data_IF_373140209415
#
_entry.id   IF_373140209415
#
_cell.length_a   1.000
_cell.length_b   1.000
_cell.length_c   1.000
_cell.angle_alpha   90.00
_cell.angle_beta   90.00
_cell.angle_gamma   90.00
#
_symmetry.space_group_name_H-M   'P 1'
#
loop_
_entity.id
_entity.type
_entity.pdbx_description
1 polymer ?
#
# COMPACT_ATOMS: atom_id res chain seq x y z
N UNK A 1 27.01 62.08 4.18
CA UNK A 1 27.09 61.10 5.46
C UNK A 1 26.59 59.66 4.71
N UNK A 2 27.46 58.67 4.67
CA UNK A 2 27.68 57.43 4.47
C UNK A 2 28.19 56.64 4.38
N UNK A 3 29.47 56.99 5.51
CA UNK A 3 30.41 56.42 6.29
C UNK A 3 30.33 55.84 7.78
N UNK A 4 29.17 56.20 7.79
CA UNK A 4 29.04 55.62 9.58
C UNK A 4 27.95 54.80 9.41
N UNK A 5 27.23 54.06 8.17
CA UNK A 5 26.43 53.27 8.31
C UNK A 5 27.11 51.74 8.43
N UNK A 6 28.05 51.58 7.48
CA UNK A 6 28.99 50.25 7.48
C UNK A 6 30.01 49.86 8.93
N UNK A 7 29.74 50.98 9.64
CA UNK A 7 30.48 50.69 10.67
C UNK A 7 29.41 49.46 11.89
N UNK A 8 28.86 50.21 11.98
CA UNK A 8 28.16 49.95 12.81
C UNK A 8 26.94 48.09 12.48
N UNK A 9 26.84 48.09 11.32
CA UNK A 9 26.33 46.53 10.54
C UNK A 9 27.96 45.61 10.89
N UNK A 10 28.62 45.90 10.36
CA UNK A 10 29.92 44.94 10.52
C UNK A 10 30.52 44.54 12.25
N UNK A 11 29.84 45.14 13.14
CA UNK A 11 30.12 45.02 14.84
C UNK A 11 28.98 44.04 14.95
N UNK A 12 27.88 44.03 14.49
CA UNK A 12 26.60 43.36 15.12
C UNK A 12 26.62 41.88 14.13
N UNK A 13 27.32 41.97 13.24
CA UNK A 13 27.61 40.33 12.91
C UNK A 13 28.75 40.11 13.10
N UNK A 14 29.91 40.79 13.99
CA UNK A 14 30.73 40.03 14.93
C UNK A 14 30.16 39.70 16.23
N UNK A 15 29.40 40.00 16.93
CA UNK A 15 28.73 39.60 17.74
C UNK A 15 28.08 38.06 18.10
N UNK A 16 27.28 38.04 16.63
CA UNK A 16 26.71 36.73 16.23
C UNK A 16 27.63 35.56 16.30
N UNK A 17 28.46 35.49 15.83
CA UNK A 17 29.74 34.33 15.41
C UNK A 17 30.53 34.17 17.13
N UNK A 18 30.41 35.06 17.81
CA UNK A 18 31.30 34.82 18.75
C UNK A 18 30.71 34.31 20.62
N UNK A 19 29.24 34.24 20.32
CA UNK A 19 28.53 33.21 21.36
C UNK A 19 27.92 31.26 20.89
N UNK A 20 28.56 31.13 20.10
CA UNK A 20 28.36 30.04 19.66
C UNK A 20 29.10 28.74 20.00
N UNK A 21 30.68 29.13 20.97
CA UNK A 21 31.54 28.57 20.99
C UNK A 21 32.00 28.30 22.61
N UNK A 22 30.81 28.31 23.83
CA UNK A 22 31.00 27.57 24.82
C UNK A 22 29.70 26.62 25.46
N UNK A 23 29.59 25.47 24.43
CA UNK A 23 28.79 24.79 25.45
C UNK A 23 29.62 23.13 24.78
N UNK A 24 30.96 23.43 25.86
CA UNK A 24 31.73 21.76 25.37
C UNK A 24 31.93 21.69 27.25
N UNK A 25 30.78 21.15 27.74
CA UNK A 25 30.41 20.65 28.91
C UNK A 25 30.46 18.91 28.94
N UNK A 26 31.87 18.37 29.43
CA UNK A 26 31.21 17.11 29.43
C UNK A 26 30.59 16.54 30.74
N UNK A 27 29.86 15.93 29.96
CA UNK A 27 29.35 14.90 30.90
C UNK A 27 28.83 13.87 30.34
N UNK A 28 29.63 12.38 30.26
CA UNK A 28 29.43 11.08 30.02
C UNK A 28 27.64 10.65 30.74
N UNK A 29 26.85 10.95 29.96
CA UNK A 29 25.56 9.97 29.80
C UNK A 29 25.86 9.35 28.57
N UNK A 30 25.50 7.85 29.27
CA UNK A 30 25.45 7.04 28.27
C UNK A 30 24.33 7.14 27.03
N UNK A 31 24.56 7.38 26.37
CA UNK A 31 23.75 7.24 24.90
C UNK A 31 22.74 5.67 24.72
N UNK A 32 21.92 5.45 25.76
CA UNK A 32 20.73 4.30 25.52
C UNK A 32 20.55 4.78 24.15
N UNK A 33 20.74 4.32 23.10
CA UNK A 33 20.42 4.25 21.81
C UNK A 33 18.81 4.12 22.22
N UNK A 34 17.79 4.86 22.11
CA UNK A 34 16.28 3.99 21.68
C UNK A 34 16.60 3.84 20.57
N UNK A 35 16.15 2.22 20.68
CA UNK A 35 15.68 1.55 19.42
C UNK A 35 14.69 2.28 18.66
N UNK A 36 15.40 3.26 17.54
CA UNK A 36 14.29 4.31 17.07
C UNK A 36 13.10 2.67 15.95
N UNK A 37 12.11 2.91 16.73
CA UNK A 37 10.77 1.84 16.27
C UNK A 37 10.36 2.71 14.71
N UNK A 38 11.17 3.13 14.30
CA UNK A 38 10.98 3.99 12.72
C UNK A 38 11.74 3.26 11.40
N UNK A 39 10.96 3.48 10.84
CA UNK A 39 11.85 3.17 9.49
C UNK A 39 11.66 4.24 8.14
N UNK A 40 12.77 4.29 7.34
CA UNK A 40 12.56 5.20 6.16
C UNK A 40 12.81 4.39 5.15
N UNK A 41 12.18 4.27 4.19
CA UNK A 41 12.15 2.63 2.88
C UNK A 41 11.95 3.91 1.62
N UNK A 42 12.50 3.54 0.68
CA UNK A 42 12.38 3.60 -0.60
C UNK A 42 11.18 3.42 -1.60
N UNK A 43 9.94 4.43 -1.94
CA UNK A 43 8.81 3.72 -2.69
C UNK A 43 9.51 4.04 -3.97
N UNK A 44 8.41 3.38 -4.88
CA UNK A 44 8.97 3.66 -6.23
C UNK A 44 7.47 4.28 -6.72
N UNK A 45 7.94 4.89 -8.06
CA UNK A 45 6.69 5.91 -8.81
C UNK A 45 5.52 6.38 -8.33
N UNK A 46 5.82 7.78 -8.14
CA UNK A 46 5.28 9.30 -8.13
C UNK A 46 3.69 9.39 -8.13
N UNK A 47 3.12 8.20 -9.57
CA UNK A 47 1.90 8.47 -10.39
C UNK A 47 1.58 7.46 -9.86
N UNK A 48 1.16 6.54 -8.98
CA UNK A 48 0.63 5.38 -8.35
C UNK A 48 -1.03 6.27 -7.32
N UNK A 49 -2.02 5.53 -7.90
CA UNK A 49 -2.86 5.23 -7.25
C UNK A 49 -2.93 4.56 -5.99
N UNK A 50 -3.13 5.15 -4.71
CA UNK A 50 -3.89 4.04 -3.91
C UNK A 50 -5.46 3.47 -3.78
N UNK A 51 -6.24 3.74 -4.38
CA UNK A 51 -7.32 2.76 -3.98
C UNK A 51 -7.14 1.56 -5.10
N UNK A 52 -7.48 0.39 -3.85
CA UNK A 52 -7.78 -0.78 -4.30
C UNK A 52 -8.26 -1.27 -5.48
N UNK A 53 -9.42 -0.21 -5.93
CA UNK A 53 -10.33 -0.31 -7.13
C UNK A 53 -9.27 -0.26 -8.41
N UNK A 54 -9.00 1.05 -8.44
CA UNK A 54 -8.22 2.04 -9.35
C UNK A 54 -6.75 1.13 -9.57
N UNK A 55 -5.77 0.57 -8.80
CA UNK A 55 -4.77 -0.04 -8.58
C UNK A 55 -3.93 -0.03 -9.87
N UNK A 56 -2.73 1.21 -9.60
CA UNK A 56 -1.11 1.13 -10.22
C UNK A 56 -0.39 0.25 -9.45
N UNK A 57 0.51 -0.46 -10.18
CA UNK A 57 1.48 -1.42 -10.15
C UNK A 57 2.83 -0.40 -8.71
N UNK A 58 3.27 -1.08 -8.03
CA UNK A 58 4.33 -0.22 -7.44
C UNK A 58 3.96 0.12 -6.05
N UNK A 59 3.61 1.44 -5.93
CA UNK A 59 3.21 1.96 -4.75
C UNK A 59 1.91 1.69 -4.20
N UNK A 60 0.81 0.81 -4.61
CA UNK A 60 -0.27 0.64 -4.29
C UNK A 60 0.11 -0.66 -3.00
N UNK A 61 0.94 -1.71 -3.82
CA UNK A 61 1.34 -2.92 -3.48
C UNK A 61 2.08 -2.82 -1.98
N UNK A 62 2.82 -1.93 -1.75
CA UNK A 62 3.72 -1.18 -0.82
C UNK A 62 3.03 -0.90 0.18
N UNK A 63 2.07 0.21 -0.05
CA UNK A 63 1.17 0.87 0.70
C UNK A 63 -0.11 0.18 1.33
N UNK A 64 -0.41 -1.43 0.60
CA UNK A 64 -1.43 -2.06 0.66
C UNK A 64 -1.28 -3.18 1.68
N UNK A 65 0.23 -3.93 1.58
CA UNK A 65 0.82 -4.56 2.62
C UNK A 65 0.97 -3.82 3.97
N UNK A 66 1.02 -2.59 4.35
CA UNK A 66 1.25 -2.13 5.37
C UNK A 66 0.03 -1.87 6.09
N UNK A 67 -0.57 -1.06 5.46
CA UNK A 67 -2.04 -0.07 5.31
C UNK A 67 -3.55 -0.97 5.73
N UNK A 68 -3.62 -2.35 4.23
CA UNK A 68 -4.83 -2.87 4.51
C UNK A 68 -4.37 -4.40 4.55
N UNK A 69 -5.89 -4.97 4.89
CA UNK A 69 -5.90 -6.52 5.65
C UNK A 69 -6.91 -7.32 4.13
N UNK A 70 -6.71 -8.23 3.69
CA UNK A 70 -7.96 -8.86 2.72
C UNK A 70 -8.56 -9.75 3.39
N UNK A 71 -9.38 -10.66 2.39
CA UNK A 71 -10.35 -11.83 3.11
C UNK A 71 -9.61 -12.71 3.40
N UNK A 72 -8.30 -13.31 2.70
CA UNK A 72 -7.57 -14.02 3.12
C UNK A 72 -6.03 -13.69 2.13
N UNK A 73 -5.01 -14.30 3.41
CA UNK A 73 -3.74 -14.12 2.42
C UNK A 73 -2.36 -15.37 2.46
N UNK A 74 -1.57 -15.09 1.96
CA UNK A 74 -0.77 -16.59 1.75
C UNK A 74 0.20 -16.49 3.00
N UNK A 75 0.66 -17.58 3.40
CA UNK A 75 2.03 -17.56 4.24
C UNK A 75 3.14 -18.09 3.26
N UNK A 76 4.37 -17.96 3.98
CA UNK A 76 5.37 -18.23 3.10
C UNK A 76 5.43 -19.79 2.12
N UNK A 77 4.94 -20.45 2.35
CA UNK A 77 4.82 -21.64 1.77
C UNK A 77 3.71 -21.34 0.85
N UNK A 78 2.66 -20.43 0.40
CA UNK A 78 1.55 -20.48 -0.07
C UNK A 78 0.42 -21.04 0.57
N UNK A 79 0.35 -21.28 1.33
CA UNK A 79 -1.21 -21.50 1.79
C UNK A 79 -1.46 -20.56 2.31
N UNK A 80 -3.24 -21.04 2.65
CA UNK A 80 -3.95 -19.84 2.47
C UNK A 80 -4.30 -19.62 4.22
N UNK A 81 -3.75 -18.48 4.51
CA UNK A 81 -3.93 -17.36 5.67
C UNK A 81 -5.21 -16.78 5.92
N UNK A 82 -5.60 -17.14 7.07
CA UNK A 82 -7.00 -16.10 7.59
C UNK A 82 -6.31 -14.72 7.57
N UNK A 83 -7.10 -13.97 7.21
CA UNK A 83 -6.70 -12.56 7.67
C UNK A 83 -7.89 -11.73 8.06
N UNK A 84 -9.06 -10.82 7.20
CA UNK A 84 -9.95 -10.63 7.39
C UNK A 84 -11.25 -11.38 7.87
N UNK A 85 -11.00 -12.69 6.94
CA UNK A 85 -12.06 -13.98 7.08
C UNK A 85 -11.48 -15.13 8.15
N UNK A 86 -12.16 -15.29 9.39
CA UNK A 86 -12.13 -16.26 10.18
C UNK A 86 -12.48 -17.42 9.64
N UNK A 87 -13.26 -17.67 9.07
CA UNK A 87 -13.66 -18.91 8.14
C UNK A 87 -14.25 -18.26 7.10
N UNK A 88 -13.96 -20.02 6.06
CA UNK A 88 -14.70 -19.68 4.52
C UNK A 88 -15.11 -21.00 4.23
N UNK A 89 -16.20 -21.63 3.45
CA UNK A 89 -16.85 -22.72 2.68
C UNK A 89 -17.11 -22.34 1.37
N UNK A 90 -16.88 -23.31 0.82
CA UNK A 90 -17.44 -23.60 -1.01
C UNK A 90 -18.60 -24.64 -0.36
N UNK A 91 -19.42 -24.15 -1.05
CA UNK A 91 -20.84 -25.10 -1.49
C UNK A 91 -20.71 -26.13 -1.89
N UNK A 92 -21.66 -27.76 -2.13
CA UNK A 92 -20.89 -28.93 -2.57
C UNK A 92 -20.55 -28.83 -4.07
N UNK A 93 -21.56 -27.89 -5.02
CA UNK A 93 -21.43 -27.65 -6.37
C UNK A 93 -20.23 -26.40 -6.58
N UNK A 94 -19.62 -26.07 -5.91
CA UNK A 94 -18.21 -25.20 -6.06
C UNK A 94 -18.98 -24.02 -6.95
N UNK A 95 -19.73 -23.37 -6.57
CA UNK A 95 -20.38 -22.04 -7.15
C UNK A 95 -20.61 -21.07 -6.43
N UNK A 96 -20.58 -21.17 -4.77
CA UNK A 96 -21.15 -20.34 -3.91
C UNK A 96 -19.84 -20.26 -3.06
N UNK A 97 -19.41 -19.46 -2.18
CA UNK A 97 -18.14 -19.10 -1.89
C UNK A 97 -18.46 -18.10 -0.50
N UNK A 98 -18.72 -18.30 0.72
CA UNK A 98 -19.08 -17.46 1.58
C UNK A 98 -17.95 -17.50 3.00
N UNK A 99 -17.99 -16.41 3.39
CA UNK A 99 -16.65 -15.68 4.01
C UNK A 99 -17.01 -15.05 5.63
N UNK A 100 -16.69 -15.78 6.33
CA UNK A 100 -17.10 -15.06 7.98
C UNK A 100 -16.43 -14.00 8.39
N UNK A 101 -16.34 -12.83 8.47
CA UNK A 101 -15.27 -11.92 8.78
C UNK A 101 -15.34 -11.85 10.53
N UNK A 102 -13.82 -11.86 11.33
CA UNK A 102 -13.99 -11.16 12.47
C UNK A 102 -14.66 -10.24 12.91
N UNK A 103 -15.26 -10.07 14.11
CA UNK A 103 -16.10 -8.67 14.74
C UNK A 103 -15.27 -7.91 15.22
N UNK A 104 -13.69 -8.36 15.63
CA UNK A 104 -13.13 -7.49 16.40
C UNK A 104 -12.15 -6.58 15.29
N UNK A 105 -12.20 -6.21 14.00
CA UNK A 105 -11.46 -5.38 12.68
C UNK A 105 -12.00 -3.98 13.08
N UNK A 106 -11.26 -3.31 13.24
CA UNK A 106 -11.69 -1.90 12.86
C UNK A 106 -10.92 -1.18 11.72
N UNK A 107 -11.54 0.08 11.30
CA UNK A 107 -10.48 1.26 10.53
C UNK A 107 -9.97 2.00 11.42
N UNK A 108 -8.75 2.10 11.43
CA UNK A 108 -8.14 3.70 11.95
C UNK A 108 -8.89 4.26 12.69
N UNK A 109 -10.03 4.97 12.06
CA UNK A 109 -10.92 5.69 12.80
C UNK A 109 -11.44 5.26 13.95
N UNK A 110 -11.57 3.72 14.06
CA UNK A 110 -12.24 3.05 15.10
C UNK A 110 -13.19 2.14 14.79
N UNK A 111 -13.94 2.91 13.74
CA UNK A 111 -15.52 2.09 13.11
C UNK A 111 -15.20 0.82 12.63
N UNK A 112 -16.21 -0.17 12.62
CA UNK A 112 -15.81 -1.63 12.70
C UNK A 112 -15.51 -1.72 10.94
N UNK A 113 -15.10 -2.64 10.78
CA UNK A 113 -15.15 -3.07 9.34
C UNK A 113 -15.84 -4.22 8.89
N UNK A 114 -16.31 -4.17 8.11
CA UNK A 114 -18.01 -4.83 7.72
C UNK A 114 -17.72 -5.59 6.16
N UNK A 115 -18.12 -6.18 5.50
CA UNK A 115 -18.60 -7.19 4.91
C UNK A 115 -18.90 -6.16 3.35
N UNK A 116 -19.43 -5.01 3.56
CA UNK A 116 -19.65 -4.07 2.72
C UNK A 116 -18.43 -2.85 2.15
N UNK A 117 -17.66 -3.10 3.33
CA UNK A 117 -16.42 -2.58 2.53
C UNK A 117 -15.66 -3.29 1.93
N UNK A 118 -15.77 -4.69 1.56
CA UNK A 118 -15.42 -5.52 0.77
C UNK A 118 -15.91 -5.57 -0.55
N UNK A 119 -17.49 -5.66 -0.45
CA UNK A 119 -18.55 -5.58 -1.73
C UNK A 119 -18.16 -4.19 -2.20
N UNK A 120 -18.52 -3.06 -1.57
CA UNK A 120 -17.69 -1.77 -2.64
C UNK A 120 -16.68 -1.88 -3.19
N UNK A 121 -15.20 -1.98 -2.53
CA UNK A 121 -14.23 -2.12 -3.47
C UNK A 121 -14.63 -3.23 -5.10
N UNK A 122 -14.92 -4.33 -4.74
CA UNK A 122 -15.48 -5.35 -5.97
C UNK A 122 -16.41 -5.07 -6.78
N UNK A 123 -17.16 -4.12 -6.43
CA UNK A 123 -18.19 -3.57 -7.52
C UNK A 123 -17.79 -2.46 -8.04
N UNK A 124 -17.22 -1.47 -7.08
CA UNK A 124 -15.82 -0.38 -8.22
C UNK A 124 -15.45 -0.39 -8.81
N UNK A 125 -14.59 -2.06 -9.21
CA UNK A 125 -13.47 -2.42 -9.58
C UNK A 125 -13.88 -3.19 -11.02
N UNK A 126 -15.59 -3.39 -10.80
CA UNK A 126 -16.38 -4.32 -11.79
C UNK A 126 -17.31 -2.90 -12.51
N UNK A 127 -17.45 -1.67 -12.47
CA UNK A 127 -18.10 -0.70 -12.88
C UNK A 127 -17.30 -0.63 -14.03
N UNK A 128 -17.68 -1.16 -15.23
CA UNK A 128 -16.67 -0.22 -16.59
C UNK A 128 -17.57 0.99 -17.09
N UNK A 129 -18.32 1.79 -16.07
CA UNK A 129 -18.23 3.35 -16.75
C UNK A 129 -17.41 3.79 -15.97
N UNK A 130 -16.71 3.74 -14.41
CA UNK A 130 -16.12 4.47 -13.80
C UNK A 130 -14.97 3.90 -13.18
N UNK A 131 -14.57 2.44 -13.26
CA UNK A 131 -13.34 1.79 -12.87
C UNK A 131 -12.48 2.32 -13.79
N UNK A 132 -11.23 2.23 -13.14
CA UNK A 132 -10.04 2.37 -13.58
C UNK A 132 -9.15 1.28 -13.53
N UNK A 133 -9.95 0.11 -12.64
CA UNK A 133 -9.15 -1.62 -12.38
C UNK A 133 -8.63 -1.64 -13.59
N UNK A 134 -7.03 -2.19 -13.84
CA UNK A 134 -6.11 -2.99 -14.76
C UNK A 134 -6.67 -4.31 -14.20
N UNK A 135 -7.18 -5.17 -13.33
CA UNK A 135 -7.53 -6.57 -13.08
C UNK A 135 -8.72 -6.79 -12.68
N UNK A 136 -10.02 -6.07 -13.43
CA UNK A 136 -11.25 -6.30 -13.23
C UNK A 136 -12.04 -7.31 -14.12
N UNK A 137 -11.32 -7.55 -15.26
CA UNK A 137 -11.45 -9.03 -16.14
C UNK A 137 -11.12 -10.70 -15.49
N UNK A 138 -9.91 -10.18 -14.40
CA UNK A 138 -9.80 -11.37 -13.63
C UNK A 138 -10.68 -12.01 -12.81
N UNK A 139 -11.78 -11.03 -12.49
CA UNK A 139 -12.87 -10.96 -11.48
C UNK A 139 -14.00 -11.99 -12.48
N UNK A 140 -13.77 -12.15 -13.49
CA UNK A 140 -14.74 -12.77 -14.55
C UNK A 140 -15.70 -14.18 -14.37
N UNK A 141 -14.57 -15.02 -12.95
CA UNK A 141 -15.39 -15.84 -12.58
C UNK A 141 -16.51 -15.63 -12.10
N UNK A 142 -16.78 -14.55 -11.29
CA UNK A 142 -18.04 -13.80 -10.33
C UNK A 142 -18.75 -14.04 -11.02
N UNK A 143 -20.44 -14.50 -11.00
CA UNK A 143 -21.89 -14.08 -12.06
C UNK A 143 -21.91 -12.61 -11.94
N UNK A 144 -22.09 -12.35 -13.41
CA UNK A 144 -22.07 -10.79 -13.44
C UNK A 144 -21.11 -9.74 -14.20
N UNK A 145 -20.48 -10.42 -13.50
CA UNK A 145 -18.61 -9.24 -13.40
C UNK A 145 -18.16 -8.80 -15.12
N UNK A 146 -18.36 -9.96 -16.13
CA UNK A 146 -17.93 -10.20 -17.40
C UNK A 146 -18.94 -8.37 -17.64
N UNK A 147 -20.33 -8.79 -17.64
CA UNK A 147 -21.34 -7.84 -18.14
C UNK A 147 -21.34 -6.12 -17.59
N UNK A 148 -20.98 -6.50 -16.38
CA UNK A 148 -20.60 -5.01 -15.58
C UNK A 148 -19.27 -4.33 -16.29
N UNK A 149 -18.40 -4.95 -15.89
CA UNK A 149 -17.29 -4.77 -16.35
C UNK A 149 -17.04 -4.15 -18.22
N UNK A 150 -17.51 -5.01 -18.56
CA UNK A 150 -17.93 -4.14 -20.42
C UNK A 150 -18.70 -2.71 -20.14
N UNK A 151 -19.84 -2.77 -18.89
CA UNK A 151 -20.68 -1.53 -18.97
C UNK A 151 -22.45 -1.58 -19.62
N UNK A 152 -22.60 -3.35 -20.04
CA UNK A 152 -23.65 -4.04 -20.10
C UNK A 152 -24.62 -4.28 -19.57
N UNK A 153 -23.81 -4.28 -17.88
CA UNK A 153 -25.18 -4.67 -16.55
C UNK A 153 -24.72 -3.96 -15.63
N UNK A 154 -25.76 -3.60 -14.76
CA UNK A 154 -25.25 -2.84 -13.45
C UNK A 154 -24.46 -3.80 -12.70
N UNK A 155 -23.91 -2.89 -11.94
CA UNK A 155 -22.76 -3.68 -10.89
C UNK A 155 -23.34 -4.15 -9.75
N UNK A 156 -24.86 -4.11 -9.35
CA UNK A 156 -25.68 -4.45 -8.36
C UNK A 156 -26.17 -5.90 -9.11
N UNK A 157 -26.01 -6.04 -10.26
CA UNK A 157 -26.12 -8.03 -10.79
C UNK A 157 -25.33 -8.87 -10.92
N UNK A 158 -23.91 -8.02 -10.08
CA UNK A 158 -22.55 -8.69 -9.53
C UNK A 158 -22.83 -9.76 -8.78
N UNK A 159 -22.44 -10.82 -8.55
CA UNK A 159 -22.67 -11.85 -7.60
C UNK A 159 -21.49 -11.95 -6.34
N UNK A 160 -21.17 -11.29 -6.10
CA UNK A 160 -20.61 -10.35 -4.51
C UNK A 160 -21.90 -9.64 -3.93
N UNK A 161 -22.66 -10.65 -2.86
CA UNK A 161 -23.18 -9.78 -1.46
C UNK A 161 -22.78 -9.76 -0.12
N UNK A 162 -23.46 -8.74 0.61
CA UNK A 162 -23.16 -8.82 2.20
C UNK A 162 -24.43 -8.99 2.50
N UNK A 163 -24.65 -10.42 2.87
CA UNK A 163 -26.26 -10.86 3.87
C UNK A 163 -25.95 -9.97 5.10
N UNK A 164 -25.29 -9.84 5.83
CA UNK A 164 -25.04 -9.37 7.26
C UNK A 164 -23.72 -8.52 6.91
N UNK A 165 -23.53 -7.49 8.23
CA UNK A 165 -22.46 -6.99 8.28
C UNK A 165 -21.02 -7.73 8.52
N UNK A 166 -21.07 -8.85 8.79
CA UNK A 166 -19.77 -10.20 8.79
C UNK A 166 -19.91 -11.10 7.87
N UNK A 167 -21.03 -11.03 7.12
CA UNK A 167 -20.74 -12.09 6.28
C UNK A 167 -20.89 -11.49 4.52
N UNK A 168 -20.06 -12.37 3.34
CA UNK A 168 -19.68 -12.09 2.38
C UNK A 168 -19.67 -13.39 1.31
N UNK A 169 -20.71 -13.53 0.47
CA UNK A 169 -20.91 -14.34 0.06
C UNK A 169 -20.98 -13.99 -1.76
N UNK A 170 -19.81 -15.55 -2.60
CA UNK A 170 -19.92 -15.04 -3.84
C UNK A 170 -20.72 -15.67 -4.47
N UNK A 171 -20.87 -15.57 -5.29
CA UNK A 171 -21.55 -16.76 -6.67
C UNK A 171 -20.72 -16.71 -8.28
N UNK A 172 -20.57 -17.90 -8.29
CA UNK A 172 -19.38 -18.08 -9.41
C UNK A 172 -19.96 -18.78 -10.88
N UNK A 173 -19.82 -18.16 -11.75
CA UNK A 173 -20.05 -18.38 -13.68
C UNK A 173 -20.31 -20.06 -13.28
N UNK A 174 -18.78 -20.81 -13.22
CA UNK A 174 -19.02 -22.14 -13.01
C UNK A 174 -17.66 -22.41 -11.71
N UNK A 175 -17.27 -23.45 -11.50
CA UNK A 175 -16.62 -23.88 -10.37
C UNK A 175 -14.60 -23.25 -10.45
N UNK A 176 -14.36 -22.86 -9.54
CA UNK A 176 -13.08 -22.14 -9.92
C UNK A 176 -11.80 -22.34 -8.64
N UNK A 177 -11.06 -23.61 -9.23
CA UNK A 177 -9.81 -23.81 -8.08
C UNK A 177 -8.94 -22.74 -7.99
N UNK A 178 -9.39 -21.64 -8.06
CA UNK A 178 -7.89 -21.00 -8.09
C UNK A 178 -8.86 -19.08 -7.54
N UNK A 179 -9.92 -19.44 -7.51
CA UNK A 179 -10.98 -18.44 -6.65
C UNK A 179 -10.53 -17.86 -5.66
N UNK A 180 -9.77 -18.76 -4.60
CA UNK A 180 -9.59 -18.01 -3.21
C UNK A 180 -7.93 -17.08 -3.97
N UNK A 181 -7.83 -17.02 -4.78
CA UNK A 181 -6.05 -16.51 -5.17
C UNK A 181 -6.79 -15.55 -6.04
N UNK A 182 -7.83 -15.51 -6.34
CA UNK A 182 -8.56 -14.19 -7.12
C UNK A 182 -8.57 -13.24 -6.45
N UNK A 183 -9.46 -13.85 -4.74
CA UNK A 183 -9.89 -12.66 -4.18
C UNK A 183 -8.96 -12.17 -3.20
N UNK A 184 -7.56 -12.56 -3.04
CA UNK A 184 -6.26 -12.26 -2.43
C UNK A 184 -6.29 -11.48 -3.04
N UNK A 185 -6.38 -10.83 -4.65
CA UNK A 185 -5.54 -9.59 -5.25
C UNK A 185 -5.96 -8.72 -4.50
N UNK A 186 -5.41 -7.54 -5.36
CA UNK A 186 -5.77 -6.19 -4.57
C UNK A 186 -7.14 -5.64 -5.14
N UNK A 187 -7.20 -5.93 -6.02
CA UNK A 187 -8.73 -5.19 -6.20
C UNK A 187 -9.96 -5.71 -5.61
N UNK A 188 -9.36 -6.65 -4.57
CA UNK A 188 -10.43 -7.54 -3.58
C UNK A 188 -10.24 -6.82 -2.13
N UNK A 189 -9.12 -6.20 -2.16
CA UNK A 189 -8.86 -5.29 -0.86
C UNK A 189 -10.08 -4.27 -0.19
N UNK A 190 -10.26 -4.16 1.03
CA UNK A 190 -11.31 -3.15 1.42
C UNK A 190 -11.08 -1.90 1.46
N UNK A 191 -12.21 -0.98 0.92
CA UNK A 191 -12.03 0.02 1.17
C UNK A 191 -13.41 0.55 1.83
N UNK A 192 -13.42 1.96 2.64
CA UNK A 192 -14.53 2.17 3.66
C UNK A 192 -15.89 2.56 2.77
N UNK A 193 -16.82 1.69 2.97
CA UNK A 193 -18.15 1.81 2.13
C UNK A 193 -18.70 3.48 2.81
N UNK A 194 -19.03 4.28 1.47
CA UNK A 194 -19.51 5.51 1.93
C UNK A 194 -18.42 6.24 1.85
N UNK A 195 -17.70 6.17 1.78
CA UNK A 195 -15.94 7.07 1.63
C UNK A 195 -15.34 7.36 0.05
N UNK A 196 -15.05 5.74 0.12
CA UNK A 196 -14.29 5.65 -1.04
C UNK A 196 -15.68 4.98 -2.37
N UNK A 197 -15.07 6.21 -3.29
CA UNK A 197 -15.82 5.93 -4.47
C UNK A 197 -15.23 6.27 -5.86
N UNK A 198 -15.79 5.81 -7.15
CA UNK A 198 -15.08 6.03 -8.16
C UNK A 198 -15.00 7.91 -8.66
N UNK A 199 -15.93 8.68 -8.17
CA UNK A 199 -15.96 10.13 -8.89
C UNK A 199 -14.99 10.28 -7.37
N UNK A 200 -14.95 10.26 -6.42
CA UNK A 200 -13.46 10.80 -5.53
C UNK A 200 -12.89 10.19 -5.36
N UNK A 201 -11.52 11.15 -6.55
CA UNK A 201 -10.23 10.83 -6.91
C UNK A 201 -9.41 11.09 -5.88
N UNK A 202 -9.46 11.62 -5.06
CA UNK A 202 -8.42 12.22 -3.68
C UNK A 202 -8.76 11.54 -2.03
N UNK A 203 -9.79 10.60 -1.86
CA UNK A 203 -10.03 10.13 -1.15
C UNK A 203 -9.21 9.22 -0.66
N UNK A 204 -8.26 8.54 -1.30
CA UNK A 204 -6.91 7.82 -0.63
C UNK A 204 -5.23 8.68 -0.93
N UNK A 205 -5.79 10.12 -0.65
CA UNK A 205 -4.46 10.66 -0.73
C UNK A 205 -4.49 11.91 0.79
N UNK A 206 -5.96 11.72 0.92
CA UNK A 206 -5.98 12.68 2.29
C UNK A 206 -6.22 11.10 3.43
N UNK A 207 -5.33 12.00 4.38
CA UNK A 207 -5.18 10.85 5.69
C UNK A 207 -6.50 11.17 6.20
N UNK A 208 -7.36 11.95 6.11
CA UNK A 208 -8.63 11.78 6.76
C UNK A 208 -10.07 10.80 6.36
N UNK A 209 -9.51 10.60 5.11
CA UNK A 209 -10.87 9.85 4.05
C UNK A 209 -9.84 8.70 3.78
N UNK A 210 -8.47 8.23 3.84
CA UNK A 210 -7.86 7.07 4.12
C UNK A 210 -7.77 6.28 4.90
N UNK A 211 -8.66 5.66 5.15
CA UNK A 211 -8.59 4.90 5.85
C UNK A 211 -7.85 3.68 6.00
N UNK A 212 -7.32 2.98 6.91
CA UNK A 212 -6.73 1.67 7.08
C UNK A 212 -7.22 0.82 7.90
N UNK A 213 -7.71 -0.78 7.82
CA UNK A 213 -7.88 -1.79 8.62
C UNK A 213 -6.73 -2.48 8.63
N UNK A 214 -5.12 -2.03 8.47
CA UNK A 214 -4.30 -2.76 8.74
C UNK A 214 -3.44 -2.21 9.51
N UNK A 215 -1.89 -2.84 9.38
CA UNK A 215 -1.10 -2.39 10.96
C UNK A 215 -0.50 -1.32 10.71
N UNK A 216 -0.60 -0.48 9.85
CA UNK A 216 -0.61 1.37 9.86
C UNK A 216 -1.86 1.83 9.06
N UNK A 217 -1.49 3.74 9.34
CA UNK A 217 -2.38 4.28 8.97
C UNK A 217 -1.56 5.14 8.80
N UNK A 218 -2.35 6.32 7.06
CA UNK A 218 -1.76 7.26 6.77
C UNK A 218 -1.98 8.85 8.04
N UNK A 219 -0.54 9.26 7.84
CA UNK A 219 -1.25 10.39 8.80
C UNK A 219 -0.43 11.74 7.85
N UNK A 220 0.19 11.89 6.67
CA UNK A 220 0.52 12.82 5.80
C UNK A 220 0.64 12.27 4.66
N UNK A 221 0.68 12.54 3.69
CA UNK A 221 0.78 12.54 1.98
C UNK A 221 1.29 13.80 1.68
N UNK A 222 2.21 13.89 0.71
CA UNK A 222 3.11 14.69 0.06
C UNK A 222 2.61 14.57 -1.59
N UNK A 223 2.26 14.73 -2.56
CA UNK A 223 2.49 14.30 -3.71
C UNK A 223 4.17 14.59 -4.17
N UNK A 224 4.58 13.55 -5.28
CA UNK A 224 5.45 13.29 -5.79
C UNK A 224 7.16 13.22 -4.82
N UNK A 225 6.53 13.04 -3.09
CA UNK A 225 7.56 13.67 -2.48
C UNK A 225 7.61 11.91 -1.31
N UNK A 226 6.76 11.62 -0.87
CA UNK A 226 6.55 10.76 0.49
C UNK A 226 5.28 10.84 1.06
N UNK A 227 5.04 9.42 1.47
CA UNK A 227 4.08 9.32 2.99
C UNK A 227 4.38 9.30 4.04
N UNK A 228 3.63 9.26 5.01
CA UNK A 228 3.84 8.77 6.68
C UNK A 228 3.25 8.10 6.97
N UNK A 229 3.00 7.34 7.58
CA UNK A 229 2.50 5.94 8.34
C UNK A 229 2.95 5.57 9.81
N UNK A 230 1.79 5.69 10.61
CA UNK A 230 1.88 5.45 12.33
C UNK A 230 1.25 3.83 12.16
N UNK A 231 1.82 3.41 13.77
CA UNK A 231 1.34 2.24 14.23
C UNK A 231 -0.32 2.29 14.06
N UNK A 232 -1.33 1.39 13.87
CA UNK A 232 -2.88 1.73 14.02
C UNK A 232 -3.16 0.71 15.53
N UNK A 233 -3.28 1.66 16.54
CA UNK A 233 -3.90 1.21 17.78
C UNK A 233 -4.99 0.33 17.63
N UNK A 234 -6.08 0.43 16.31
CA UNK A 234 -7.21 -0.17 16.01
C UNK A 234 -7.18 -1.24 15.78
N UNK A 235 -5.57 -2.01 15.03
CA UNK A 235 -5.56 -2.98 14.17
C UNK A 235 -5.48 -4.16 15.26
N UNK A 236 -6.41 -5.62 14.70
CA UNK A 236 -6.42 -6.85 15.90
C UNK A 236 -5.38 -7.46 16.21
N UNK A 237 -4.01 -6.75 15.75
CA UNK A 237 -2.72 -7.64 16.23
C UNK A 237 -1.78 -6.59 16.36
N UNK A 238 -2.36 -5.55 16.83
CA UNK A 238 -1.76 -4.11 17.19
C UNK A 238 -0.30 -4.89 18.08
N UNK A 239 -0.54 -5.37 19.08
CA UNK A 239 0.55 -5.85 20.09
C UNK A 239 1.72 -6.65 19.11
N UNK A 240 1.66 -7.14 18.27
CA UNK A 240 2.43 -7.85 17.44
C UNK A 240 3.23 -6.91 16.19
N UNK A 241 2.44 -5.97 16.39
CA UNK A 241 3.60 -4.65 15.32
C UNK A 241 4.85 -4.42 16.12
N UNK A 242 6.01 -4.03 15.88
CA UNK A 242 6.86 -3.51 16.79
C UNK A 242 7.30 -2.04 16.48
N UNK A 243 7.36 -1.81 14.83
CA UNK A 243 7.16 -0.36 14.65
C UNK A 243 6.29 0.50 14.42
N UNK A 244 6.44 1.81 15.35
CA UNK A 244 5.64 2.88 15.38
C UNK A 244 5.59 3.74 14.17
N UNK A 245 6.52 4.10 13.66
CA UNK A 245 6.76 5.20 12.31
C UNK A 245 7.29 4.24 11.32
N UNK A 246 6.59 4.80 9.93
CA UNK A 246 7.48 4.28 8.25
C UNK A 246 7.26 5.42 7.80
N UNK A 247 8.20 6.30 7.37
CA UNK A 247 8.00 7.20 6.18
C UNK A 247 8.63 6.62 4.63
N UNK A 248 7.61 6.43 3.81
CA UNK A 248 8.02 5.75 2.29
C UNK A 248 8.32 6.67 1.67
N UNK A 249 9.64 7.36 1.10
CA UNK A 249 9.97 8.84 0.15
C UNK A 249 10.04 8.21 -1.23
N UNK A 250 9.43 8.80 -2.04
CA UNK A 250 9.39 8.45 -4.13
C UNK A 250 10.37 8.68 -4.14
N UNK A 251 11.44 7.62 -4.64
CA UNK A 251 12.53 7.92 -5.38
C UNK A 251 12.73 6.83 -6.29
N UNK A 252 12.31 7.09 -7.83
CA UNK A 252 11.87 6.46 -9.07
C UNK A 252 13.30 5.92 -9.68
N UNK A 253 14.51 6.64 -9.25
CA UNK A 253 15.70 6.12 -9.70
C UNK A 253 16.45 5.45 -8.81
N UNK A 254 16.72 4.53 -9.62
CA UNK A 254 17.28 3.00 -8.63
C UNK A 254 18.92 3.60 -8.53
N UNK A 255 19.49 4.51 -9.39
CA UNK A 255 20.95 4.82 -8.66
C UNK A 255 20.75 5.81 -7.53
N UNK A 256 19.73 7.02 -7.37
CA UNK A 256 19.45 7.65 -6.49
C UNK A 256 19.08 7.23 -5.05
N UNK A 257 18.66 5.69 -5.04
CA UNK A 257 17.92 4.81 -4.50
C UNK A 257 18.93 4.30 -3.31
N UNK A 258 20.27 3.84 -4.14
CA UNK A 258 21.45 3.48 -3.56
C UNK A 258 21.94 4.62 -3.07
N UNK A 259 21.87 5.73 -3.93
CA UNK A 259 22.64 6.66 -2.80
C UNK A 259 21.99 7.35 -1.35
N UNK A 260 21.24 7.15 -1.55
CA UNK A 260 20.03 7.79 -0.44
C UNK A 260 20.15 6.70 0.72
N UNK A 261 20.18 5.18 0.39
CA UNK A 261 20.99 4.48 1.28
C UNK A 261 22.06 4.68 1.65
N UNK A 262 23.21 4.65 0.79
CA UNK A 262 24.46 5.08 1.23
C UNK A 262 24.32 6.47 2.03
N UNK A 263 23.99 6.87 1.77
CA UNK A 263 23.68 8.27 3.12
C UNK A 263 22.88 8.47 4.28
N UNK A 264 22.58 7.42 4.35
CA UNK A 264 21.35 7.08 5.35
C UNK A 264 19.71 7.81 5.36
N UNK A 265 19.91 8.03 4.30
CA UNK A 265 18.52 8.72 3.67
C UNK A 265 17.36 8.15 3.96
N UNK A 266 17.42 6.82 3.94
CA UNK A 266 16.82 5.47 3.47
C UNK A 266 17.42 3.97 4.42
N UNK A 267 16.76 3.85 4.97
CA UNK A 267 17.06 2.29 5.58
C UNK A 267 17.00 1.18 4.96
N UNK A 268 16.46 1.48 3.34
CA UNK A 268 15.97 -0.07 2.40
C UNK A 268 15.71 0.63 1.19
N UNK A 269 16.25 -0.05 0.16
CA UNK A 269 15.99 0.50 -1.29
C UNK A 269 15.75 -1.05 -2.01
N UNK A 270 14.70 -0.98 -2.83
CA UNK A 270 14.81 -1.95 -3.82
C UNK A 270 14.71 -1.73 -5.05
N UNK A 271 14.93 -2.61 -6.07
CA UNK A 271 14.60 -2.57 -7.43
C UNK A 271 16.17 -2.07 -7.67
N UNK A 272 17.43 -2.82 -7.32
CA UNK A 272 18.90 -2.41 -7.20
C UNK A 272 19.38 -2.74 -8.95
N UNK A 273 20.60 -1.71 -9.43
CA UNK A 273 21.05 -1.89 -10.23
C UNK A 273 21.82 -3.11 -10.25
N UNK A 274 22.21 -3.64 -11.67
CA UNK A 274 22.51 -4.92 -11.77
C UNK A 274 24.53 -5.00 -11.13
N UNK A 275 24.92 -3.47 -11.52
CA UNK A 275 26.18 -3.06 -10.89
C UNK A 275 26.19 -3.26 -9.27
N UNK A 276 25.06 -2.66 -8.44
CA UNK A 276 24.90 -2.48 -6.83
C UNK A 276 25.02 -4.11 -6.25
N UNK A 277 24.14 -5.14 -7.05
CA UNK A 277 24.13 -6.29 -7.12
C UNK A 277 25.40 -6.77 -6.56
N UNK A 278 26.51 -6.76 -7.77
CA UNK A 278 27.79 -7.30 -7.84
C UNK A 278 28.75 -6.87 -6.61
N UNK A 279 28.42 -5.19 -6.37
CA UNK A 279 29.31 -4.80 -5.23
C UNK A 279 28.57 -5.24 -3.44
N UNK A 280 27.40 -5.57 -3.89
CA UNK A 280 26.41 -6.37 -1.92
C UNK A 280 26.75 -7.82 -2.15
N UNK A 281 27.15 -8.33 -3.47
CA UNK A 281 27.20 -9.78 -3.50
C UNK A 281 27.76 -10.58 -2.04
N UNK A 282 27.22 -11.27 -1.66
CA UNK A 282 27.99 -11.95 -0.24
C UNK A 282 28.00 -11.02 1.16
N UNK A 283 27.12 -9.78 1.13
CA UNK A 283 27.15 -8.62 2.17
C UNK A 283 25.86 -9.37 2.83
N UNK A 284 25.55 -9.02 4.59
CA UNK A 284 24.71 -8.96 4.92
C UNK A 284 23.44 -7.82 4.37
N UNK A 285 23.90 -6.57 4.02
CA UNK A 285 22.91 -5.71 3.93
C UNK A 285 21.85 -5.98 2.36
N UNK A 286 22.53 -7.16 1.59
CA UNK A 286 21.72 -7.20 0.54
C UNK A 286 21.04 -8.81 0.59
N UNK A 287 19.45 -8.76 0.75
CA UNK A 287 18.50 -9.44 0.87
C UNK A 287 18.26 -10.12 -0.50
N UNK A 288 18.27 -10.78 -1.06
CA UNK A 288 17.55 -11.98 -2.36
C UNK A 288 16.37 -12.54 -2.01
N UNK A 289 14.93 -12.12 -2.77
CA UNK A 289 14.24 -13.17 -2.51
C UNK A 289 13.45 -13.46 -4.12
N UNK A 290 13.53 -14.87 -3.76
CA UNK A 290 12.95 -15.93 -4.83
C UNK A 290 11.41 -15.08 -5.69
N UNK A 291 11.84 -14.51 -6.84
CA UNK A 291 10.18 -13.90 -7.40
C UNK A 291 10.02 -14.68 -9.08
N UNK A 292 8.68 -15.35 -8.90
CA UNK A 292 8.12 -15.92 -10.24
C UNK A 292 7.50 -14.90 -10.74
N UNK A 293 8.55 -14.70 -12.17
CA UNK A 293 8.10 -13.90 -12.61
C UNK A 293 8.55 -14.19 -14.15
N UNK A 294 7.84 -14.24 -15.25
CA UNK A 294 8.00 -14.22 -16.32
C UNK A 294 8.05 -13.14 -17.53
N UNK A 295 9.29 -12.81 -18.24
CA UNK A 295 9.51 -11.69 -18.81
C UNK A 295 8.93 -12.09 -20.47
N UNK A 296 8.70 -11.43 -21.75
CA UNK A 296 8.27 -11.76 -22.52
C UNK A 296 8.32 -10.67 -23.39
N UNK A 297 8.65 -10.55 -24.45
CA UNK A 297 8.43 -9.77 -25.53
C UNK A 297 7.48 -9.98 -26.70
N UNK A 298 6.73 -8.89 -26.63
CA UNK A 298 5.05 -8.54 -27.64
C UNK A 298 5.56 -7.98 -28.61
N UNK A 299 5.31 -8.76 -29.86
CA UNK A 299 5.24 -8.25 -30.93
C UNK A 299 3.57 -7.60 -31.64
N UNK A 300 4.05 -6.60 -31.88
CA UNK A 300 1.98 -5.59 -32.26
C UNK A 300 2.26 -6.28 -33.64
N UNK A 301 1.26 -7.48 -33.75
CA UNK A 301 1.35 -7.99 -35.15
C UNK A 301 0.20 -7.61 -35.87
N UNK A 302 -0.48 -6.59 -35.41
CA UNK A 302 -1.35 -5.49 -36.51
C UNK A 302 -0.45 -4.27 -36.71
N UNK A 303 0.94 -4.25 -37.02
CA UNK A 303 1.51 -2.75 -37.04
C UNK A 303 3.08 -3.59 -38.11
N UNK A 304 3.43 -2.97 -39.03
CA UNK A 304 4.70 -3.09 -39.84
C UNK A 304 5.83 -2.84 -38.59
N UNK A 305 6.52 -4.09 -38.35
CA UNK A 305 7.19 -4.60 -39.35
C UNK A 305 6.84 -6.19 -39.45
N UNK A 306 6.22 -6.27 -38.61
CA UNK A 306 5.08 -7.92 -38.08
C UNK A 306 3.80 -8.11 -38.48
N UNK A 307 3.21 -7.66 -39.23
CA UNK A 307 1.80 -7.34 -39.67
C UNK A 307 1.72 -8.21 -40.80
#
# INVERSE_FOLDING_TARGET
MRKGFFKKMAAVVLAVVTTMTMFTGCGGAGSTSASTKSITIQGGNTEGDLDPAGVALGMFIQYSRLCLEPLITYDSDGKVSKAMAESYEESSDGLTWTFHLRKDAKWSDGSAVTSADFVNTIKRSLDGKTSKSIYADMLSPIVGATEAYAGTASVDNVGVTAPDDYTIEFKLVKPCSYFLKLIAMQCCYPSKAGIATNENETWYTDPKTNLANGAFYMTEYVQGQYYKLKKNPNYYDADKVYLEDITVKFIDDATAAVSAYKTNEVDFATNLPAYVMSEYQGKSDLVLQPNITTRFILFNVTKAPFN
#
